data_IF_446496872510
#
_entry.id   IF_446496872510
#
_cell.length_a   1.000
_cell.length_b   1.000
_cell.length_c   1.000
_cell.angle_alpha   90.00
_cell.angle_beta   90.00
_cell.angle_gamma   90.00
#
_symmetry.space_group_name_H-M   'P 1'
#
loop_
_entity.id
_entity.type
_entity.pdbx_description
1 polymer ?
#
# COMPACT_ATOMS: atom_id res chain seq x y z
N UNK A 1 30.05 2.32 37.78
CA UNK A 1 28.97 2.76 37.28
C UNK A 1 28.51 1.83 35.97
N UNK A 2 27.91 0.61 36.25
CA UNK A 2 27.35 0.05 35.40
C UNK A 2 26.31 0.90 34.21
N UNK A 3 26.79 1.03 32.77
CA UNK A 3 25.69 1.83 32.48
C UNK A 3 24.49 0.84 31.98
N UNK A 4 23.13 1.35 32.76
CA UNK A 4 22.17 0.26 32.29
C UNK A 4 21.87 -0.11 31.35
N UNK A 5 22.21 -0.38 29.96
CA UNK A 5 21.47 -0.44 28.32
C UNK A 5 19.98 -0.85 28.68
N UNK A 6 19.62 0.41 29.22
CA UNK A 6 17.88 0.17 29.34
C UNK A 6 17.40 0.11 27.65
N UNK A 7 17.58 -1.04 27.17
CA UNK A 7 16.69 -1.37 26.10
C UNK A 7 14.89 -1.47 25.98
N UNK A 8 15.13 0.08 25.52
CA UNK A 8 13.18 -0.09 25.43
C UNK A 8 12.94 -1.04 24.85
N UNK A 9 12.07 -1.74 25.29
CA UNK A 9 10.97 -2.65 24.90
C UNK A 9 10.06 -2.69 24.34
N UNK A 10 10.76 -3.27 23.17
CA UNK A 10 9.68 -2.61 21.19
C UNK A 10 8.14 -2.86 21.77
N UNK A 11 7.37 -2.35 21.38
CA UNK A 11 5.69 -2.93 21.14
C UNK A 11 5.59 -3.60 19.79
N UNK A 12 6.71 -4.32 19.11
CA UNK A 12 6.51 -5.06 18.22
C UNK A 12 7.03 -6.49 18.39
N UNK A 13 6.47 -7.83 18.14
CA UNK A 13 6.83 -9.34 18.17
C UNK A 13 7.58 -8.85 16.82
N UNK A 14 8.69 -10.00 16.66
CA UNK A 14 9.96 -9.50 15.24
C UNK A 14 10.06 -10.97 15.15
N UNK A 15 9.82 -11.48 13.76
CA UNK A 15 10.14 -12.80 13.18
C UNK A 15 10.94 -12.48 12.28
N UNK A 16 11.87 -13.45 12.39
CA UNK A 16 13.12 -13.75 11.15
C UNK A 16 12.11 -14.49 9.73
N UNK A 17 12.59 -14.74 8.51
CA UNK A 17 11.85 -15.16 7.53
C UNK A 17 11.66 -17.00 7.73
N UNK A 18 12.19 -17.60 8.75
CA UNK A 18 12.24 -18.91 8.48
C UNK A 18 11.08 -19.13 10.15
N UNK A 19 10.89 -18.34 10.78
CA UNK A 19 10.13 -18.22 12.37
C UNK A 19 8.53 -17.99 11.42
N UNK A 20 8.80 -17.15 10.63
CA UNK A 20 7.09 -16.31 9.70
C UNK A 20 6.79 -17.73 8.78
N UNK A 21 7.47 -18.21 8.21
CA UNK A 21 7.50 -19.02 7.12
C UNK A 21 6.86 -20.63 7.80
N UNK A 22 7.25 -20.93 9.37
CA UNK A 22 7.15 -21.69 10.18
C UNK A 22 5.35 -21.29 10.30
N UNK A 23 4.85 -20.67 10.35
CA UNK A 23 3.45 -20.13 10.38
C UNK A 23 2.67 -21.26 9.53
N UNK A 24 2.87 -21.28 8.36
CA UNK A 24 2.17 -21.88 7.46
C UNK A 24 1.92 -23.47 7.81
N UNK A 25 2.79 -23.99 8.59
CA UNK A 25 2.73 -25.60 9.19
C UNK A 25 1.12 -26.49 9.80
N UNK A 26 0.48 -24.90 10.52
CA UNK A 26 -0.81 -24.87 10.99
C UNK A 26 -2.33 -25.50 10.36
N UNK A 27 -1.58 -24.78 8.53
CA UNK A 27 -2.98 -25.02 7.86
C UNK A 27 -2.95 -25.46 6.22
N UNK A 28 -3.55 -26.39 5.87
CA UNK A 28 -3.58 -27.12 4.53
C UNK A 28 -3.43 -26.11 3.42
N UNK A 29 -2.56 -25.74 2.30
CA UNK A 29 -2.75 -25.11 1.24
C UNK A 29 -4.31 -25.10 0.62
N UNK A 30 -4.46 -23.82 0.90
CA UNK A 30 -6.02 -23.29 0.22
C UNK A 30 -5.72 -23.13 -0.91
N UNK A 31 -4.54 -22.72 -1.40
CA UNK A 31 -4.35 -22.43 -3.16
C UNK A 31 -3.93 -23.63 -3.96
N UNK A 32 -4.54 -23.90 -4.84
CA UNK A 32 -4.03 -24.79 -5.75
C UNK A 32 -3.08 -23.99 -6.46
N UNK A 33 -1.65 -24.93 -7.33
CA UNK A 33 -0.79 -24.80 -8.06
C UNK A 33 -1.44 -23.59 -9.07
N UNK A 34 -2.65 -23.84 -9.70
CA UNK A 34 -3.40 -22.95 -11.12
C UNK A 34 -3.51 -21.88 -10.27
N UNK A 35 -4.18 -21.23 -9.16
CA UNK A 35 -4.41 -20.12 -8.61
C UNK A 35 -2.66 -19.46 -7.72
N UNK A 36 -1.83 -20.06 -7.82
CA UNK A 36 -0.51 -19.51 -7.57
C UNK A 36 0.13 -19.09 -8.91
N UNK A 37 -0.38 -20.25 -10.03
CA UNK A 37 0.03 -19.24 -11.50
C UNK A 37 -0.88 -18.09 -11.69
N UNK A 38 -2.11 -18.02 -11.54
CA UNK A 38 -3.13 -17.13 -11.43
C UNK A 38 -2.13 -15.51 -11.23
N UNK A 39 -1.52 -15.92 -9.67
CA UNK A 39 -1.06 -14.87 -9.18
C UNK A 39 0.22 -14.70 -9.53
N UNK A 40 1.32 -14.89 -10.70
CA UNK A 40 1.75 -14.58 -11.40
C UNK A 40 1.58 -13.60 -11.89
N UNK A 41 0.21 -13.65 -12.84
CA UNK A 41 -0.35 -12.64 -13.91
C UNK A 41 0.18 -11.14 -13.39
N UNK A 42 0.23 -11.05 -11.70
CA UNK A 42 -0.15 -10.01 -11.14
C UNK A 42 0.98 -9.46 -10.40
N UNK A 43 2.66 -10.26 -11.14
CA UNK A 43 3.70 -9.88 -11.05
C UNK A 43 5.02 -11.01 -11.62
N UNK A 44 5.14 -11.03 -12.67
CA UNK A 44 6.18 -12.21 -13.07
C UNK A 44 7.49 -12.17 -12.20
N UNK A 45 8.06 -11.47 -11.75
CA UNK A 45 9.35 -11.49 -10.74
C UNK A 45 8.77 -12.25 -9.33
N UNK A 46 7.77 -12.38 -9.15
CA UNK A 46 7.21 -13.10 -7.80
C UNK A 46 7.21 -14.66 -8.08
N UNK A 47 8.29 -15.16 -6.81
CA UNK A 47 8.17 -16.22 -6.43
C UNK A 47 7.54 -17.12 -5.94
N UNK A 48 6.88 -18.42 -6.42
CA UNK A 48 6.08 -19.25 -5.50
C UNK A 48 6.37 -19.43 -4.22
N UNK A 49 7.45 -19.31 -3.93
CA UNK A 49 7.84 -20.07 -2.66
C UNK A 49 7.90 -18.10 -1.99
N UNK A 50 7.48 -17.10 -2.20
CA UNK A 50 7.35 -15.88 -1.62
C UNK A 50 6.09 -15.72 -1.00
N UNK A 51 5.59 -16.25 -2.15
CA UNK A 51 3.76 -16.23 -2.15
C UNK A 51 3.44 -17.68 -0.84
N UNK A 52 3.87 -18.53 -0.59
CA UNK A 52 3.65 -19.53 0.04
C UNK A 52 4.44 -19.62 1.63
N UNK A 53 5.50 -18.93 1.90
CA UNK A 53 6.20 -18.44 2.99
C UNK A 53 5.45 -17.36 3.46
N UNK A 54 5.20 -16.45 2.79
CA UNK A 54 4.87 -14.76 3.51
C UNK A 54 3.86 -14.49 3.40
N UNK A 55 3.24 -14.41 2.22
CA UNK A 55 1.99 -13.99 1.81
C UNK A 55 0.72 -14.93 2.44
N UNK A 56 0.79 -16.32 2.45
CA UNK A 56 -0.04 -16.79 2.80
C UNK A 56 -0.26 -16.88 4.04
N UNK A 57 0.31 -17.05 5.16
CA UNK A 57 0.99 -16.56 6.82
C UNK A 57 0.06 -15.23 7.03
N UNK A 58 0.37 -14.12 6.05
CA UNK A 58 0.17 -13.09 6.36
C UNK A 58 -1.28 -12.46 6.18
N UNK A 59 -2.36 -13.49 4.86
CA UNK A 59 -3.37 -13.45 4.69
C UNK A 59 -4.20 -14.08 5.89
N UNK A 60 -3.67 -15.00 6.03
CA UNK A 60 -4.30 -15.89 7.62
C UNK A 60 -4.15 -15.40 8.82
N UNK A 61 -3.17 -14.12 9.13
CA UNK A 61 -3.11 -13.52 10.40
C UNK A 61 -4.32 -12.10 9.65
N UNK A 62 -4.20 -11.79 8.77
CA UNK A 62 -5.39 -10.83 8.57
C UNK A 62 -6.99 -11.20 8.80
N UNK A 63 -6.77 -12.62 8.38
CA UNK A 63 -8.42 -13.43 8.65
C UNK A 63 -8.76 -13.50 9.45
N UNK A 64 -7.70 -13.74 10.66
CA UNK A 64 -7.83 -13.56 12.29
C UNK A 64 -8.66 -12.52 12.82
N UNK A 65 -7.86 -11.45 12.37
CA UNK A 65 -7.70 -10.13 12.54
C UNK A 65 -9.67 -9.50 12.33
N UNK A 66 -9.49 -10.09 10.96
CA UNK A 66 -11.39 -9.41 10.17
C UNK A 66 -11.94 -10.30 10.51
N UNK A 67 -12.13 -11.52 11.35
CA UNK A 67 -12.79 -12.34 11.95
C UNK A 67 -13.02 -12.00 13.32
N UNK A 68 -12.34 -12.00 13.74
CA UNK A 68 -12.04 -11.25 15.32
C UNK A 68 -12.65 -10.08 15.85
N UNK A 69 -12.55 -8.68 14.74
CA UNK A 69 -13.44 -7.44 14.22
C UNK A 69 -15.23 -8.05 14.20
N UNK A 70 -15.25 -8.59 12.98
CA UNK A 70 -16.42 -9.15 12.48
C UNK A 70 -17.63 -9.89 13.81
N UNK A 71 -16.59 -10.88 14.61
CA UNK A 71 -17.32 -11.01 15.85
C UNK A 71 -17.63 -10.14 16.86
N UNK A 72 -16.55 -9.08 17.41
CA UNK A 72 -17.11 -8.24 17.94
C UNK A 72 -18.13 -7.52 17.45
N UNK A 73 -17.73 -7.00 16.71
CA UNK A 73 -19.35 -6.20 15.29
C UNK A 73 -20.60 -6.89 15.94
N UNK A 74 -20.79 -8.32 16.17
CA UNK A 74 -21.99 -8.62 16.58
C UNK A 74 -22.51 -8.74 17.68
N UNK A 75 -21.47 -8.80 18.28
CA UNK A 75 -21.52 -8.29 20.20
C UNK A 75 -21.90 -7.07 20.37
N UNK A 76 -21.85 -6.20 19.51
CA UNK A 76 -22.14 -4.54 19.85
C UNK A 76 -23.56 -4.46 19.36
N UNK A 77 -23.76 -5.23 18.24
CA UNK A 77 -25.42 -5.03 17.68
C UNK A 77 -26.29 -5.35 18.62
N UNK A 78 -25.79 -6.56 18.91
CA UNK A 78 -27.36 -7.31 19.84
C UNK A 78 -27.15 -6.45 21.45
N UNK A 79 -25.86 -5.57 21.72
CA UNK A 79 -25.99 -4.97 23.04
C UNK A 79 -26.71 -3.58 22.60
N UNK A 80 -26.16 -2.85 21.62
CA UNK A 80 -26.97 -1.45 21.49
C UNK A 80 -28.66 -2.01 20.80
N UNK A 81 -29.05 -2.88 20.09
CA UNK A 81 -30.18 -3.15 19.83
C UNK A 81 -30.17 -2.60 18.12
N UNK A 82 -29.14 -2.37 17.27
CA UNK A 82 -29.01 -1.98 16.25
C UNK A 82 -28.86 -2.80 15.07
N UNK A 83 -29.65 -2.80 13.77
CA UNK A 83 -29.95 -3.90 12.86
C UNK A 83 -28.14 -2.93 12.35
N UNK A 84 -27.25 -4.13 12.02
CA UNK A 84 -25.66 -4.12 11.64
C UNK A 84 -26.06 -3.92 10.61
N UNK A 85 -25.24 -2.39 10.00
CA UNK A 85 -25.24 -2.09 8.42
C UNK A 85 -23.65 -3.19 8.44
N UNK A 86 -23.31 -3.27 7.13
CA UNK A 86 -22.28 -3.71 6.85
C UNK A 86 -21.27 -2.91 6.26
N UNK A 87 -20.43 -2.95 7.24
CA UNK A 87 -18.96 -1.86 7.56
C UNK A 87 -18.11 -2.94 7.08
N UNK A 88 -17.00 -2.39 5.97
CA UNK A 88 -15.71 -2.43 5.38
C UNK A 88 -15.04 -2.73 6.55
N UNK A 89 -14.22 -3.86 6.36
CA UNK A 89 -12.85 -3.97 6.96
C UNK A 89 -11.76 -3.52 6.20
N UNK A 90 -10.95 -2.38 6.94
CA UNK A 90 -9.83 -1.67 6.00
C UNK A 90 -8.91 -2.14 6.23
N UNK A 91 -7.79 -2.29 5.07
CA UNK A 91 -6.39 -2.66 5.22
C UNK A 91 -5.55 -1.88 4.80
N UNK A 92 -4.77 -0.77 5.38
CA UNK A 92 -4.27 0.11 4.73
C UNK A 92 -2.41 -0.10 4.49
N UNK A 93 -1.93 -0.09 3.49
CA UNK A 93 -0.36 -0.78 2.59
C UNK A 93 0.10 0.40 2.41
N UNK A 94 1.49 0.72 3.65
CA UNK A 94 2.23 2.25 2.90
C UNK A 94 3.45 1.41 3.07
N UNK A 95 4.56 2.76 2.81
CA UNK A 95 6.00 2.20 2.10
C UNK A 95 6.27 3.47 1.33
N UNK A 96 7.18 3.27 0.98
CA UNK A 96 8.15 4.09 0.09
C UNK A 96 7.75 3.65 -1.80
N UNK A 97 8.33 4.69 -2.51
CA UNK A 97 8.21 4.29 -3.71
C UNK A 97 8.55 3.23 -4.38
N UNK A 98 8.10 2.59 -5.18
CA UNK A 98 8.84 0.83 -5.95
C UNK A 98 9.67 0.04 -5.07
N UNK A 99 9.18 0.07 -3.43
CA UNK A 99 9.18 -0.62 -2.11
C UNK A 99 8.18 -2.13 -3.03
N UNK A 100 7.14 -1.58 -3.48
CA UNK A 100 6.59 -2.87 -4.21
C UNK A 100 5.24 -3.00 -3.57
N UNK A 101 4.33 -1.51 -2.73
CA UNK A 101 3.39 -1.89 -1.98
C UNK A 101 1.86 -2.40 -3.11
N UNK A 102 2.04 -1.92 -4.55
CA UNK A 102 0.93 -2.48 -5.28
C UNK A 102 0.41 -3.99 -5.65
N UNK A 103 2.19 -4.53 -5.64
CA UNK A 103 2.46 -6.13 -5.66
C UNK A 103 1.74 -6.52 -4.55
N UNK A 104 2.08 -5.78 -3.54
CA UNK A 104 1.52 -7.14 -1.90
C UNK A 104 -0.08 -6.68 -2.08
N UNK A 105 -0.74 -5.90 -2.57
CA UNK A 105 -1.91 -5.02 -2.21
C UNK A 105 -2.89 -6.16 -2.98
N UNK A 106 -2.32 -6.53 -4.59
CA UNK A 106 -2.77 -7.09 -5.42
C UNK A 106 -2.92 -8.57 -4.97
N UNK A 107 -1.52 -8.80 -4.45
CA UNK A 107 -1.90 -10.31 -3.75
C UNK A 107 -2.67 -10.97 -2.81
N UNK A 108 -2.50 -9.73 -1.70
CA UNK A 108 -3.70 -9.83 -0.81
C UNK A 108 -4.79 -9.75 -1.04
N UNK A 109 -5.60 -8.85 -1.82
CA UNK A 109 -6.40 -8.98 -2.69
C UNK A 109 -7.26 -10.24 -3.00
N UNK A 110 -6.02 -10.87 -4.02
CA UNK A 110 -7.15 -11.93 -4.51
C UNK A 110 -6.77 -13.48 -3.53
N UNK A 111 -5.28 -13.07 -2.36
CA UNK A 111 -4.99 -14.19 -1.36
C UNK A 111 -6.60 -14.05 -0.79
N UNK A 112 -6.97 -12.59 -0.19
CA UNK A 112 -8.33 -12.70 0.89
C UNK A 112 -9.70 -13.22 -0.13
N UNK A 113 -9.84 -13.13 -0.98
CA UNK A 113 -11.08 -13.47 -2.17
C UNK A 113 -11.38 -14.66 -1.89
N UNK A 114 -10.22 -15.20 -2.07
CA UNK A 114 -9.88 -16.93 -2.16
C UNK A 114 -10.42 -17.81 -1.13
N UNK A 115 -10.50 -16.88 0.24
CA UNK A 115 -11.08 -17.79 1.40
C UNK A 115 -12.44 -18.11 1.40
N UNK A 116 -12.43 -19.97 1.91
CA UNK A 116 -14.30 -20.61 1.87
C UNK A 116 -15.14 -19.25 2.21
N UNK A 117 -15.37 -18.12 3.24
CA UNK A 117 -15.98 -17.04 2.94
C UNK A 117 -16.60 -16.34 1.88
N UNK A 118 -15.32 -16.56 0.78
CA UNK A 118 -16.10 -15.44 -0.24
C UNK A 118 -16.61 -14.33 -0.10
N UNK A 119 -15.28 -13.54 0.25
CA UNK A 119 -15.24 -12.02 1.05
C UNK A 119 -15.16 -11.39 -0.70
N UNK A 120 -15.95 -10.54 -0.67
CA UNK A 120 -15.48 -9.30 -2.24
C UNK A 120 -14.40 -8.48 -1.20
N UNK A 121 -13.18 -8.39 -1.73
CA UNK A 121 -11.89 -7.66 -1.87
C UNK A 121 -11.73 -6.30 -2.64
N UNK A 122 -11.82 -5.43 -2.72
CA UNK A 122 -11.65 -4.10 -2.97
C UNK A 122 -10.58 -3.53 -2.87
N UNK A 123 -10.37 -3.12 -4.19
CA UNK A 123 -8.30 -2.01 -4.11
C UNK A 123 -8.67 -0.45 -4.67
N UNK A 124 -7.92 0.22 -3.86
CA UNK A 124 -7.79 1.20 -4.10
C UNK A 124 -6.33 2.20 -3.59
N UNK A 125 -5.51 2.87 -4.84
CA UNK A 125 -4.75 3.34 -4.79
C UNK A 125 -4.85 4.92 -4.25
N UNK A 126 -4.38 5.21 -3.25
CA UNK A 126 -3.98 7.18 -2.62
C UNK A 126 -4.00 7.98 -4.28
N UNK A 127 -2.99 6.96 -5.19
CA UNK A 127 -2.64 8.24 -6.34
C UNK A 127 -3.61 8.62 -6.94
N UNK A 128 -5.09 8.41 -7.27
CA UNK A 128 -5.67 8.67 -7.68
C UNK A 128 -6.54 10.64 -7.19
N UNK A 129 -6.28 10.14 -5.56
CA UNK A 129 -6.47 11.66 -4.81
C UNK A 129 -5.42 12.66 -4.58
N UNK A 130 -4.29 12.23 -5.74
CA UNK A 130 -3.42 13.19 -6.46
C UNK A 130 -4.19 14.50 -6.61
N UNK A 131 -3.79 15.88 -6.67
CA UNK A 131 -4.07 16.92 -7.57
C UNK A 131 -3.77 16.50 -9.16
N UNK A 132 -5.11 16.87 -10.18
CA UNK A 132 -4.77 16.97 -11.26
C UNK A 132 -2.92 17.65 -11.66
N UNK A 133 -2.85 17.63 -12.80
CA UNK A 133 -1.64 17.45 -13.08
C UNK A 133 -1.70 19.47 -13.26
N UNK A 134 -3.02 19.93 -13.95
CA UNK A 134 -3.09 21.52 -14.48
C UNK A 134 -3.04 22.08 -12.88
N UNK A 135 -3.79 21.25 -11.90
CA UNK A 135 -3.37 22.18 -10.84
C UNK A 135 -2.24 21.94 -9.93
N UNK A 136 -1.64 20.99 -10.13
CA UNK A 136 -0.21 20.78 -10.07
C UNK A 136 1.11 22.06 -10.50
N UNK A 137 0.39 22.17 -11.83
CA UNK A 137 1.36 23.13 -12.56
C UNK A 137 1.27 24.63 -11.80
N UNK A 138 0.01 24.61 -12.03
CA UNK A 138 -0.57 25.74 -11.29
C UNK A 138 -0.07 27.05 -9.69
N UNK A 139 0.23 25.44 -9.07
CA UNK A 139 0.45 25.46 -7.61
C UNK A 139 2.22 25.36 -7.63
N UNK A 140 2.45 24.77 -8.77
CA UNK A 140 4.48 24.37 -8.83
C UNK A 140 5.01 23.80 -8.19
N UNK A 141 3.58 22.28 -7.75
CA UNK A 141 3.86 21.32 -7.11
C UNK A 141 4.21 20.47 -8.21
N UNK A 142 4.60 20.47 -9.32
CA UNK A 142 4.58 18.75 -10.17
C UNK A 142 5.98 18.03 -10.07
N UNK A 143 6.93 18.95 -9.87
CA UNK A 143 8.10 18.19 -8.64
C UNK A 143 8.03 17.63 -7.31
N UNK A 144 7.18 17.85 -6.89
CA UNK A 144 6.40 17.63 -5.20
C UNK A 144 5.35 16.63 -5.56
N UNK A 145 4.93 15.86 -6.87
CA UNK A 145 4.18 14.53 -6.67
C UNK A 145 4.51 13.62 -5.93
N UNK A 146 3.64 12.77 -4.68
CA UNK A 146 3.92 12.37 -3.91
C UNK A 146 4.13 12.67 -2.01
N UNK A 147 4.72 14.22 -2.52
CA UNK A 147 4.96 15.14 -0.94
C UNK A 147 3.50 15.18 -0.32
N UNK A 148 3.17 15.50 0.49
CA UNK A 148 1.66 15.42 1.30
C UNK A 148 0.92 16.92 0.64
N UNK A 149 1.45 17.88 0.11
CA UNK A 149 0.92 19.14 -0.97
C UNK A 149 0.64 18.64 -2.63
N UNK A 150 0.84 17.29 -2.69
CA UNK A 150 0.08 17.65 -4.15
C UNK A 150 -0.74 16.57 -3.82
N UNK A 151 -1.13 16.28 -3.10
CA UNK A 151 -2.78 15.38 -2.26
C UNK A 151 -4.00 16.08 -1.88
N UNK A 152 -5.47 15.90 -2.42
CA UNK A 152 -6.41 16.44 -2.16
C UNK A 152 -6.91 15.26 -0.59
N UNK A 153 -6.25 15.48 -0.11
CA UNK A 153 -6.40 14.86 1.44
C UNK A 153 -7.87 14.92 1.89
N UNK A 154 -8.42 16.03 1.73
CA UNK A 154 -10.20 15.99 2.12
C UNK A 154 -10.74 15.25 1.41
N UNK A 155 -10.92 14.66 0.34
CA UNK A 155 -11.26 13.86 -0.51
C UNK A 155 -10.81 12.89 -0.30
N UNK A 156 -9.50 12.17 0.05
CA UNK A 156 -9.39 11.14 0.59
C UNK A 156 -9.63 10.44 1.79
N UNK A 157 -9.90 11.38 2.84
CA UNK A 157 -10.32 11.52 3.96
C UNK A 157 -12.13 11.44 4.32
N UNK A 158 -12.50 11.96 3.41
CA UNK A 158 -14.03 11.94 3.25
C UNK A 158 -14.57 10.19 2.79
N UNK A 159 -13.61 10.04 1.61
CA UNK A 159 -13.68 8.37 0.71
C UNK A 159 -13.98 7.67 2.03
N UNK A 160 -12.57 7.54 2.79
CA UNK A 160 -12.83 6.77 3.68
C UNK A 160 -13.53 6.61 5.02
N UNK A 161 -14.11 7.92 5.14
CA UNK A 161 -15.14 8.34 6.30
C UNK A 161 -16.46 7.74 5.64
N UNK A 162 -16.93 7.75 4.41
CA UNK A 162 -18.20 7.34 3.65
C UNK A 162 -17.72 5.67 3.91
N UNK A 163 -16.95 5.02 3.19
CA UNK A 163 -16.81 3.78 3.61
C UNK A 163 -17.18 3.10 4.87
N UNK A 164 -16.34 3.87 5.82
CA UNK A 164 -16.22 3.39 7.60
C UNK A 164 -18.05 3.87 8.42
N UNK A 165 -18.40 4.42 7.02
CA UNK A 165 -20.26 5.20 7.66
C UNK A 165 -21.03 4.35 6.92
N UNK A 166 -20.23 2.96 6.43
CA UNK A 166 -21.66 2.18 5.88
C UNK A 166 -22.25 2.07 4.32
N UNK A 167 -21.65 3.69 3.66
CA UNK A 167 -22.37 4.61 2.43
C UNK A 167 -22.63 3.50 1.47
N UNK A 168 -23.36 3.04 0.93
CA UNK A 168 -23.90 2.22 -0.17
C UNK A 168 -22.82 2.09 -1.19
N UNK A 169 -22.68 3.70 -1.89
CA UNK A 169 -21.77 3.51 -2.64
C UNK A 169 -20.84 4.87 -2.66
N UNK A 170 -19.48 4.47 -2.97
CA UNK A 170 -18.74 5.83 -2.53
C UNK A 170 -17.96 5.63 -4.06
N UNK A 171 -17.38 6.45 -4.55
CA UNK A 171 -16.34 6.70 -5.52
C UNK A 171 -15.27 7.45 -5.12
N UNK A 172 -14.21 6.44 -6.00
CA UNK A 172 -12.45 6.62 -6.24
C UNK A 172 -12.23 7.31 -7.05
N UNK A 173 -11.07 8.46 -7.53
CA UNK A 173 -10.62 9.32 -8.22
C UNK A 173 -9.68 7.95 -8.70
N UNK A 174 -9.06 7.62 -9.74
CA UNK A 174 -8.35 6.65 -10.54
C UNK A 174 -7.13 7.66 -11.30
N UNK A 175 -5.76 7.28 -11.09
CA UNK A 175 -4.86 7.76 -11.45
C UNK A 175 -4.18 6.58 -12.77
N UNK A 176 -3.77 7.47 -13.58
CA UNK A 176 -2.92 6.50 -14.87
C UNK A 176 -1.44 6.70 -14.86
N UNK A 177 -0.76 5.91 -14.39
CA UNK A 177 0.69 5.82 -14.93
C UNK A 177 1.04 6.00 -16.26
N UNK A 178 0.04 5.85 -17.47
CA UNK A 178 0.36 6.03 -18.53
C UNK A 178 0.08 7.21 -18.89
N UNK A 179 -1.01 8.03 -18.73
CA UNK A 179 -0.87 9.56 -19.05
C UNK A 179 -0.07 10.31 -17.80
N UNK A 180 0.45 9.74 -16.42
CA UNK A 180 0.82 10.36 -15.40
C UNK A 180 -0.36 11.45 -14.85
N UNK A 181 -1.21 11.32 -14.89
CA UNK A 181 -2.74 11.96 -14.71
C UNK A 181 -3.51 11.12 -13.69
N UNK A 182 -3.98 11.78 -13.33
CA UNK A 182 -5.62 11.52 -12.83
C UNK A 182 -6.50 11.74 -14.04
N UNK A 183 -7.25 10.33 -14.23
CA UNK A 183 -7.76 10.26 -15.38
C UNK A 183 -9.23 11.00 -15.05
N UNK A 184 -9.70 12.32 -16.43
CA UNK A 184 -10.62 12.81 -16.39
C UNK A 184 -12.01 11.50 -16.69
N UNK A 185 -13.44 11.87 -15.57
CA UNK A 185 -14.40 11.29 -15.48
C UNK A 185 -14.35 9.23 -15.28
N UNK A 186 -13.15 9.15 -14.74
CA UNK A 186 -12.70 7.78 -14.67
C UNK A 186 -13.08 7.36 -13.25
N UNK A 187 -13.93 7.95 -12.76
CA UNK A 187 -13.70 7.40 -11.14
C UNK A 187 -14.48 6.03 -10.74
N UNK A 188 -13.90 5.23 -10.11
CA UNK A 188 -14.11 4.09 -9.63
C UNK A 188 -14.89 3.55 -8.46
N UNK A 189 -16.14 2.89 -9.23
CA UNK A 189 -17.63 2.73 -8.03
C UNK A 189 -16.96 1.50 -6.81
N UNK A 190 -17.52 1.89 -5.60
CA UNK A 190 -16.83 0.71 -4.71
C UNK A 190 -18.31 0.86 -4.12
N UNK A 191 -18.63 -0.43 -3.69
CA UNK A 191 -20.72 -0.75 -3.94
C UNK A 191 -19.93 -1.70 -2.53
N UNK A 192 -20.08 -1.40 -1.24
CA UNK A 192 -19.69 -2.27 0.40
C UNK A 192 -18.89 -3.41 0.14
N UNK A 193 -17.79 -3.57 0.28
CA UNK A 193 -16.85 -4.75 0.08
C UNK A 193 -16.73 -5.05 1.15
N UNK A 194 -16.44 -6.36 1.28
CA UNK A 194 -16.38 -6.57 2.77
C UNK A 194 -14.98 -6.45 3.40
N UNK A 195 -13.96 -6.55 2.43
CA UNK A 195 -12.80 -5.73 3.13
C UNK A 195 -12.31 -4.62 2.23
N UNK A 196 -11.70 -3.19 2.26
CA UNK A 196 -10.82 -2.29 1.29
C UNK A 196 -9.57 -2.11 1.91
N UNK A 197 -8.62 -2.58 0.38
CA UNK A 197 -7.61 -2.64 0.89
C UNK A 197 -7.06 -1.20 0.16
N UNK A 198 -6.67 -0.11 1.34
CA UNK A 198 -6.02 1.07 0.85
C UNK A 198 -4.80 1.47 0.63
N UNK A 199 -3.83 1.48 -0.14
CA UNK A 199 -2.78 1.08 -0.83
C UNK A 199 -1.93 2.95 -1.31
N UNK A 200 -1.28 3.22 -0.36
CA UNK A 200 -0.53 4.74 -0.64
C UNK A 200 0.69 5.08 -0.06
N UNK A 201 1.54 5.84 -0.11
CA UNK A 201 2.77 6.41 0.56
C UNK A 201 2.26 7.23 1.76
N UNK A 202 0.65 7.81 1.32
CA UNK A 202 0.24 8.69 2.33
C UNK A 202 -0.26 8.50 3.72
N UNK A 203 -0.98 6.53 3.64
CA UNK A 203 -1.89 6.23 4.36
C UNK A 203 -1.57 5.94 5.94
N UNK A 204 -0.38 6.35 6.17
CA UNK A 204 0.08 7.00 7.62
C UNK A 204 0.31 8.03 8.18
N UNK A 205 0.32 8.82 7.11
CA UNK A 205 0.47 10.14 7.39
C UNK A 205 -0.69 10.56 9.01
N UNK A 206 -0.37 11.83 9.24
CA UNK A 206 -1.34 12.96 10.16
C UNK A 206 -1.46 13.85 9.89
N UNK A 207 -1.96 14.81 10.13
CA UNK A 207 -2.53 16.29 10.10
C UNK A 207 -0.97 17.10 10.73
N UNK A 208 0.40 16.52 11.34
CA UNK A 208 1.39 17.24 11.37
C UNK A 208 2.09 16.92 9.92
N UNK A 209 1.74 16.58 9.28
CA UNK A 209 2.26 16.16 7.62
C UNK A 209 1.74 17.21 6.80
N UNK A 210 0.46 17.97 7.03
CA UNK A 210 0.23 18.77 6.28
C UNK A 210 -0.67 20.32 7.28
N UNK A 211 0.31 20.57 7.55
CA UNK A 211 0.77 22.35 8.03
C UNK A 211 -0.13 23.40 7.26
N UNK A 212 -0.32 23.23 6.11
CA UNK A 212 -0.50 23.94 4.70
C UNK A 212 -2.30 24.02 5.09
N UNK A 213 -2.41 22.56 4.96
CA UNK A 213 -3.96 22.49 5.11
C UNK A 213 -4.43 21.58 6.22
N UNK A 214 -4.53 21.84 7.76
CA UNK A 214 -4.82 21.03 8.52
C UNK A 214 -5.91 20.10 8.49
N UNK A 215 -5.88 19.04 8.83
CA UNK A 215 -7.63 17.72 9.36
C UNK A 215 -7.06 17.51 10.44
N UNK A 216 -8.08 16.92 11.15
CA UNK A 216 -7.98 16.40 12.94
C UNK A 216 -8.37 15.14 12.70
N UNK A 217 -8.46 14.37 11.41
CA UNK A 217 -8.89 13.42 11.22
C UNK A 217 -8.40 12.67 10.14
N UNK A 218 -7.65 11.83 10.43
CA UNK A 218 -6.48 10.91 9.65
C UNK A 218 -6.91 9.53 8.91
N UNK A 219 -6.75 9.38 7.96
CA UNK A 219 -6.93 8.03 7.01
C UNK A 219 -6.81 7.09 7.80
N UNK A 220 -5.67 6.86 9.06
CA UNK A 220 -5.62 5.80 9.77
C UNK A 220 -6.40 5.82 10.85
N UNK A 221 -7.44 6.82 10.83
CA UNK A 221 -8.62 6.56 11.93
C UNK A 221 -9.43 5.83 11.62
N UNK A 222 -9.35 5.60 10.52
CA UNK A 222 -10.41 4.80 9.29
C UNK A 222 -10.06 3.35 8.73
N UNK A 223 -8.54 3.22 9.36
CA UNK A 223 -8.14 2.13 8.97
C UNK A 223 -7.77 0.89 9.98
N UNK A 224 -8.67 -0.14 10.09
CA UNK A 224 -8.78 -1.11 10.91
C UNK A 224 -7.00 -2.17 11.08
N UNK A 225 -6.36 -2.26 9.85
CA UNK A 225 -5.14 -2.72 10.12
C UNK A 225 -4.30 -2.49 9.47
N UNK A 226 -2.96 -1.79 9.20
CA UNK A 226 -1.77 -1.24 8.20
C UNK A 226 -0.54 -1.78 8.75
N UNK A 227 -0.57 -2.16 6.99
CA UNK A 227 0.91 -2.76 6.66
C UNK A 227 1.97 -1.73 6.22
N UNK A 228 3.38 -1.59 6.62
CA UNK A 228 4.45 -0.71 6.07
C UNK A 228 5.03 -1.62 5.60
N UNK A 229 5.31 -1.52 4.19
CA UNK A 229 6.46 -2.40 3.45
C UNK A 229 7.34 -1.40 3.09
N UNK A 230 8.76 -2.22 4.07
CA UNK A 230 9.83 -1.54 4.21
C UNK A 230 11.29 -1.96 3.17
N UNK A 231 12.40 -1.57 3.22
CA UNK A 231 13.67 -1.89 2.72
C UNK A 231 14.76 -0.64 2.78
N UNK A 232 15.65 -1.16 2.96
CA UNK A 232 17.00 0.05 2.45
C UNK A 232 17.18 1.05 1.46
N UNK A 233 17.22 2.12 1.89
CA UNK A 233 17.51 2.74 0.61
C UNK A 233 18.12 2.28 -0.59
N UNK A 234 19.32 1.76 -0.63
CA UNK A 234 20.04 1.40 -2.15
C UNK A 234 18.92 0.72 -2.55
N UNK A 235 18.21 -0.14 -1.82
CA UNK A 235 17.36 -1.56 -2.69
C UNK A 235 16.30 -0.74 -3.33
N UNK A 236 15.86 0.41 -2.68
CA UNK A 236 14.49 1.07 -3.32
C UNK A 236 14.98 2.02 -4.66
N UNK A 237 15.62 2.85 -4.54
CA UNK A 237 16.52 2.95 -5.57
C UNK A 237 17.11 2.30 -6.73
N UNK A 238 17.78 0.98 -6.17
CA UNK A 238 17.52 0.64 -7.44
C UNK A 238 16.84 -0.21 -8.52
N UNK A 239 15.56 -0.92 -7.14
CA UNK A 239 13.86 -1.57 -8.11
C UNK A 239 13.16 0.27 -8.96
N UNK A 240 13.52 1.80 -8.27
CA UNK A 240 12.80 2.30 -8.57
C UNK A 240 13.58 2.63 -10.00
N UNK A 241 14.63 2.81 -10.26
CA UNK A 241 15.35 2.74 -11.53
C UNK A 241 14.98 1.17 -12.83
N UNK A 242 15.47 0.56 -11.95
CA UNK A 242 14.85 -0.76 -12.57
C UNK A 242 13.41 -0.47 -13.63
N UNK A 243 12.55 -0.46 -12.47
CA UNK A 243 11.12 0.10 -13.10
C UNK A 243 10.28 1.22 -13.64
N UNK A 244 11.36 2.17 -13.80
CA UNK A 244 11.55 3.55 -14.78
C UNK A 244 12.10 3.01 -16.17
N UNK A 245 13.21 1.82 -16.21
CA UNK A 245 13.53 1.56 -17.25
C UNK A 245 12.73 0.19 -18.29
N UNK A 246 11.68 -0.17 -17.04
CA UNK A 246 10.89 -1.34 -17.94
C UNK A 246 9.61 -0.45 -18.36
N UNK A 247 9.41 0.61 -17.73
CA UNK A 247 8.04 1.61 -18.19
C UNK A 247 8.98 2.65 -19.50
N UNK A 248 10.41 2.96 -19.78
CA UNK A 248 10.83 3.41 -20.71
C UNK A 248 10.82 2.59 -21.93
N UNK A 249 10.96 0.72 -21.37
CA UNK A 249 11.03 -0.06 -22.59
C UNK A 249 9.77 0.03 -23.33
N UNK A 250 8.26 -0.15 -22.00
CA UNK A 250 7.03 -0.36 -22.45
C UNK A 250 6.31 0.44 -23.38
N UNK A 251 6.63 2.33 -23.41
CA UNK A 251 6.49 3.11 -24.13
C UNK A 251 6.94 3.80 -25.40
N UNK A 252 7.69 2.77 -26.02
CA UNK A 252 8.91 2.96 -27.20
C UNK A 252 7.44 2.92 -28.31
N UNK A 253 6.43 2.21 -28.31
CA UNK A 253 5.47 2.33 -29.35
C UNK A 253 4.53 3.11 -29.11
N UNK A 254 4.15 3.56 -27.86
CA UNK A 254 2.83 4.88 -27.57
C UNK A 254 3.37 5.77 -27.52
N UNK A 255 3.32 6.93 -28.43
CA UNK A 255 3.34 8.18 -28.43
C UNK A 255 2.55 9.19 -27.07
N UNK A 256 1.72 8.13 -26.64
CA UNK A 256 0.48 8.96 -25.40
C UNK A 256 0.98 8.81 -24.33
N UNK A 257 2.23 7.79 -24.13
CA UNK A 257 2.72 7.49 -22.53
C UNK A 257 3.60 8.50 -22.20
N UNK A 258 3.39 8.92 -21.24
CA UNK A 258 4.15 9.80 -20.41
C UNK A 258 6.20 9.53 -20.46
N UNK A 259 6.10 8.03 -20.40
CA UNK A 259 7.50 7.69 -20.82
C UNK A 259 7.94 7.65 -22.06
N UNK A 260 7.36 8.11 -23.47
CA UNK A 260 7.55 8.03 -24.69
C UNK A 260 8.72 9.36 -24.44
N UNK A 261 8.69 10.42 -24.23
CA UNK A 261 10.05 11.29 -24.13
C UNK A 261 11.46 10.77 -23.71
N UNK A 262 11.29 9.61 -22.71
CA UNK A 262 12.21 8.76 -22.24
C UNK A 262 12.73 7.63 -22.80
N UNK A 263 11.76 7.48 -23.70
CA UNK A 263 12.53 6.40 -24.70
C UNK A 263 13.44 6.85 -25.68
N UNK A 264 13.60 8.18 -26.18
CA UNK A 264 14.18 8.56 -27.01
C UNK A 264 15.53 8.94 -26.22
N UNK A 265 16.01 8.54 -25.45
CA UNK A 265 17.40 8.95 -24.64
C UNK A 265 17.92 7.53 -24.25
N UNK A 266 19.39 7.69 -24.53
CA UNK A 266 20.31 6.56 -24.61
C UNK A 266 19.60 5.65 -22.76
N UNK A 267 20.01 4.72 -22.86
CA UNK A 267 19.74 3.48 -21.52
C UNK A 267 20.91 4.55 -20.13
N UNK A 268 22.15 4.64 -20.56
CA UNK A 268 22.91 5.06 -19.36
C UNK A 268 22.26 6.83 -18.96
N UNK A 269 21.61 7.66 -20.32
CA UNK A 269 21.60 9.14 -19.54
C UNK A 269 19.63 8.56 -18.89
N UNK A 270 18.55 8.00 -19.77
CA UNK A 270 17.84 7.52 -18.30
C UNK A 270 18.07 7.44 -17.32
N UNK A 271 19.28 6.26 -17.21
CA UNK A 271 19.60 5.69 -15.80
C UNK A 271 20.09 7.26 -14.64
N UNK A 272 20.41 7.99 -15.60
CA UNK A 272 20.83 9.13 -14.77
C UNK A 272 19.89 10.07 -14.41
N UNK A 273 18.67 10.31 -15.00
CA UNK A 273 17.83 11.14 -15.22
C UNK A 273 17.02 10.33 -13.78
N UNK A 274 16.76 9.15 -13.86
CA UNK A 274 15.73 8.37 -13.14
C UNK A 274 16.72 8.22 -11.15
N UNK A 275 17.82 8.11 -11.34
CA UNK A 275 18.14 8.51 -10.70
C UNK A 275 18.38 10.06 -9.61
N UNK A 276 18.68 10.92 -10.79
CA UNK A 276 18.46 12.18 -9.94
C UNK A 276 16.87 12.51 -9.36
N UNK A 277 15.56 11.75 -10.05
CA UNK A 277 14.44 11.85 -10.16
C UNK A 277 14.07 11.00 -8.31
N UNK A 278 15.12 10.24 -8.68
CA UNK A 278 15.20 9.22 -7.20
C UNK A 278 15.43 10.55 -5.93
N UNK A 279 16.95 11.07 -5.89
CA UNK A 279 17.49 11.48 -5.01
C UNK A 279 16.51 12.90 -4.62
N UNK A 280 15.97 13.93 -5.69
CA UNK A 280 15.55 15.25 -5.34
C UNK A 280 14.10 14.82 -5.02
N UNK A 281 13.39 14.10 -5.42
CA UNK A 281 11.94 13.69 -5.09
C UNK A 281 11.60 12.57 -4.24
N UNK A 282 11.63 11.70 -4.80
CA UNK A 282 11.48 10.27 -4.19
C UNK A 282 11.86 9.62 -2.90
N UNK A 283 13.15 10.03 -2.64
CA UNK A 283 14.12 9.49 -1.74
C UNK A 283 14.35 10.82 -0.49
N UNK A 284 13.95 11.97 -0.93
CA UNK A 284 13.72 13.09 -0.25
C UNK A 284 12.07 13.03 0.46
N UNK A 285 11.17 12.47 -0.13
CA UNK A 285 10.08 12.14 0.22
C UNK A 285 9.95 11.03 1.15
N UNK A 286 10.54 10.37 0.89
CA UNK A 286 10.49 8.63 1.66
C UNK A 286 11.89 9.38 3.15
N UNK A 287 12.52 10.74 3.39
CA UNK A 287 12.99 10.35 4.59
C UNK A 287 12.22 11.82 5.60
N UNK A 288 11.43 12.53 4.40
CA UNK A 288 10.73 13.76 4.80
C UNK A 288 9.33 12.89 5.29
N UNK A 289 8.30 12.41 4.90
CA UNK A 289 7.16 11.77 5.28
C UNK A 289 6.92 10.55 5.14
N UNK A 290 7.48 9.57 4.34
CA UNK A 290 6.78 8.47 4.40
C UNK A 290 7.64 7.32 5.48
N UNK A 291 8.40 7.53 5.79
CA UNK A 291 9.53 6.34 6.69
C UNK A 291 9.55 6.88 8.38
N UNK A 292 9.03 8.14 8.37
CA UNK A 292 8.82 8.83 9.88
C UNK A 292 7.29 7.98 10.21
N UNK A 293 6.47 7.88 9.54
CA UNK A 293 5.14 6.87 9.77
C UNK A 293 5.34 5.38 9.46
N UNK A 294 6.29 4.83 9.93
CA UNK A 294 5.96 3.22 9.86
C UNK A 294 6.12 2.40 11.48
N UNK A 295 6.89 3.38 12.32
CA UNK A 295 6.32 2.97 13.90
C UNK A 295 4.92 3.34 13.88
N UNK A 296 4.16 3.57 13.31
CA UNK A 296 2.27 4.11 13.21
C UNK A 296 1.57 2.61 12.89
N UNK A 297 2.73 1.49 12.24
CA UNK A 297 1.78 0.46 11.31
C UNK A 297 1.83 -0.62 12.54
N UNK A 298 0.60 -1.35 12.18
CA UNK A 298 0.44 -2.88 12.65
C UNK A 298 1.33 -3.90 12.22
N UNK A 299 1.82 -4.23 11.29
CA UNK A 299 2.51 -4.69 10.43
C UNK A 299 3.58 -4.15 9.63
N UNK A 300 4.81 -4.68 10.47
CA UNK A 300 5.78 -3.55 8.97
C UNK A 300 6.68 -5.17 8.56
N UNK A 301 6.70 -4.78 7.40
CA UNK A 301 7.33 -5.89 6.46
C UNK A 301 8.71 -5.90 5.84
N UNK A 302 9.94 -6.14 6.06
CA UNK A 302 10.75 -5.63 5.83
C UNK A 302 11.89 -6.66 4.38
N UNK A 303 11.93 -6.12 3.41
CA UNK A 303 12.36 -6.80 2.14
C UNK A 303 13.86 -6.47 1.99
N UNK A 304 14.38 -7.27 1.36
CA UNK A 304 16.13 -7.32 1.27
C UNK A 304 15.89 -7.66 -0.39
N UNK A 305 17.17 -8.08 -0.60
CA UNK A 305 17.86 -8.05 -2.14
C UNK A 305 16.17 -9.04 -2.77
N UNK A 306 16.19 -8.93 -4.26
CA UNK A 306 15.29 -9.63 -4.80
C UNK A 306 13.84 -9.77 -4.34
N UNK A 307 13.64 -8.41 -3.73
CA UNK A 307 12.14 -8.45 -3.21
C UNK A 307 11.69 -9.16 -2.15
N UNK A 308 12.45 -10.27 -1.57
CA UNK A 308 12.31 -11.14 -0.55
C UNK A 308 12.27 -10.62 0.63
N UNK A 309 11.07 -10.78 1.18
CA UNK A 309 10.82 -10.64 2.67
C UNK A 309 11.61 -11.00 3.90
N UNK A 310 12.42 -10.41 4.43
CA UNK A 310 13.74 -10.75 5.51
C UNK A 310 12.93 -10.62 6.78
N UNK A 311 12.37 -10.07 7.25
CA UNK A 311 11.57 -10.03 8.90
C UNK A 311 10.27 -9.06 8.97
N UNK A 312 9.74 -9.95 9.41
CA UNK A 312 8.05 -9.34 10.18
C UNK A 312 8.13 -9.08 11.04
N UNK A 313 7.45 -7.41 11.62
CA UNK A 313 7.42 -6.88 12.66
C UNK A 313 5.95 -6.67 13.02
N UNK A 314 5.56 -7.70 14.14
CA UNK A 314 3.67 -7.37 14.23
C UNK A 314 3.52 -6.54 15.75
N UNK A 315 2.73 -5.59 15.37
CA UNK A 315 2.57 -4.90 17.18
C UNK A 315 2.28 -6.21 17.98
N UNK A 316 2.27 -5.36 19.27
CA UNK A 316 1.84 -6.72 20.41
C UNK A 316 0.70 -6.12 21.38
#
# INVERSE_FOLDING_TARGET
MIKRDQSLATPYLQFDRTQWAALRDSVPLTLSEEEIVKLKGINEDLSLEEVAQIYLPLSRLLNFYISSNLRRQAVLEQFLGTDGQKIPYVIGIAGSVAVGKSTTARLLQALLSSWPEHRSVELITTDGFLHPNKVLNERGLMKKKGFPQSYDMHSLVKFVSEVKSGAKRVTAPVYSHLIYDVVPEGNKVIEQPDILILEGLNVLQSGMDYPHDPHRVFVSDFVDFSIYVDAPEELLQSWYINRFLKFRQGAFSNPDSYFHNYSKLPEPEAVNIATQLWNEINGLNLQENILPTRERASLIMTKSANHAVESVRLRK
#
